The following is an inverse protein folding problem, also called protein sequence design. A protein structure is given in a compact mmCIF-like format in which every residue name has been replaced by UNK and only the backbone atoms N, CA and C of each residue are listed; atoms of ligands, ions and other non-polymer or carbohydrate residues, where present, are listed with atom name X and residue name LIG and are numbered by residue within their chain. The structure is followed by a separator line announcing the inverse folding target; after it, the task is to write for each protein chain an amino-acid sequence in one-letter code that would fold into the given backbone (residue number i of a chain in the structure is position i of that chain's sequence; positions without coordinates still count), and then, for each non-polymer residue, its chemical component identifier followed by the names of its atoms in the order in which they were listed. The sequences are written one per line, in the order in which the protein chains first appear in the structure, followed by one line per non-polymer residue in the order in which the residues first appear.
data_IF_053092559578
#
_entry.id   IF_053092559578
#
_cell.length_a   1.000
_cell.length_b   1.000
_cell.length_c   1.000
_cell.angle_alpha   90.00
_cell.angle_beta   90.00
_cell.angle_gamma   90.00
#
_symmetry.space_group_name_H-M   'P 1'
#
loop_
_entity.id
_entity.type
_entity.pdbx_description
1 polymer ?
#
# COMPACT_ATOMS: atom_id res chain seq x y z
N UNK A 1 -23.44 16.71 -9.41
CA UNK A 1 -22.26 17.07 -9.71
C UNK A 1 -21.57 18.20 -9.02
N UNK A 2 -22.23 19.18 -8.01
CA UNK A 2 -21.48 19.60 -7.06
C UNK A 2 -21.12 19.28 -5.87
N UNK A 3 -21.82 18.12 -6.04
CA UNK A 3 -21.40 17.12 -4.72
C UNK A 3 -19.99 17.03 -4.91
N UNK A 4 -19.89 16.11 -6.17
CA UNK A 4 -18.34 15.50 -6.68
C UNK A 4 -17.10 16.95 -6.19
N UNK A 5 -17.43 18.03 -6.47
CA UNK A 5 -16.96 19.11 -6.52
C UNK A 5 -16.76 19.55 -5.02
N UNK A 6 -17.32 19.16 -4.38
CA UNK A 6 -17.47 19.47 -2.78
C UNK A 6 -16.65 18.56 -2.43
N UNK A 7 -16.81 17.02 -2.72
CA UNK A 7 -16.15 16.14 -2.18
C UNK A 7 -14.43 16.22 -2.69
N UNK A 8 -14.19 16.31 -3.79
CA UNK A 8 -12.62 16.80 -3.93
C UNK A 8 -12.01 17.94 -3.53
N UNK A 9 -12.50 18.49 -2.44
CA UNK A 9 -11.74 19.80 -1.94
C UNK A 9 -11.70 19.39 -0.30
N UNK A 10 -12.86 18.49 0.19
CA UNK A 10 -13.28 18.01 1.40
C UNK A 10 -12.79 16.66 2.18
N UNK A 11 -12.42 15.69 0.98
CA UNK A 11 -12.18 14.59 1.25
C UNK A 11 -10.55 14.55 1.64
N UNK A 12 -10.14 14.32 2.69
CA UNK A 12 -9.02 14.34 3.23
C UNK A 12 -8.40 12.93 3.71
N UNK A 13 -6.99 12.40 3.06
CA UNK A 13 -6.65 11.84 3.89
C UNK A 13 -6.29 11.93 5.49
N UNK A 14 -6.62 10.96 6.91
CA UNK A 14 -6.16 10.90 7.99
C UNK A 14 -4.43 10.77 8.27
N UNK A 15 -3.85 10.59 8.95
CA UNK A 15 -2.41 10.23 9.57
C UNK A 15 -2.68 9.44 10.93
N UNK A 16 -1.71 8.57 10.95
CA UNK A 16 -1.17 8.19 12.55
C UNK A 16 0.31 7.83 12.31
N UNK A 17 1.24 8.42 13.60
CA UNK A 17 2.99 8.28 13.20
C UNK A 17 3.09 6.77 13.24
N UNK A 18 4.05 6.24 12.66
CA UNK A 18 4.50 4.94 13.21
C UNK A 18 5.64 4.99 13.04
N UNK A 19 6.09 4.70 14.19
CA UNK A 19 7.66 4.36 14.62
C UNK A 19 8.77 3.17 13.73
N UNK A 20 9.47 3.04 12.52
CA UNK A 20 9.56 2.43 11.89
C UNK A 20 10.80 1.66 13.06
N UNK A 21 11.62 0.29 12.61
CA UNK A 21 12.27 -0.29 13.26
C UNK A 21 13.79 0.27 13.48
N UNK A 22 13.95 1.37 12.37
CA UNK A 22 14.77 2.80 12.27
C UNK A 22 14.94 3.66 13.21
N UNK A 23 14.05 4.13 14.10
CA UNK A 23 12.93 4.77 15.04
C UNK A 23 12.89 6.20 14.25
N UNK A 24 12.69 6.18 13.35
CA UNK A 24 12.27 7.38 11.82
C UNK A 24 10.68 6.86 12.43
N UNK A 25 9.70 7.97 12.39
CA UNK A 25 8.76 8.31 11.89
C UNK A 25 8.21 7.78 10.94
N UNK A 26 7.15 7.40 10.52
CA UNK A 26 6.29 7.48 8.63
C UNK A 26 5.01 7.52 9.09
N UNK A 27 4.81 8.35 8.27
CA UNK A 27 3.02 8.96 8.45
C UNK A 27 2.12 7.69 7.61
N UNK A 28 1.59 6.88 8.13
CA UNK A 28 0.58 6.25 7.83
C UNK A 28 -0.66 6.83 7.56
N UNK A 29 -1.43 6.22 6.72
CA UNK A 29 -2.97 6.61 5.97
C UNK A 29 -3.74 5.83 7.21
N UNK A 30 -5.00 6.18 8.08
CA UNK A 30 -5.95 5.27 8.69
C UNK A 30 -6.78 5.69 8.56
N UNK A 31 -7.73 5.23 8.60
CA UNK A 31 -9.53 4.94 8.00
C UNK A 31 -9.81 4.51 6.96
N UNK A 32 -8.92 3.77 6.61
CA UNK A 32 -8.67 2.89 5.00
C UNK A 32 -10.20 3.03 4.09
N UNK A 33 -10.69 2.11 5.53
CA UNK A 33 -12.79 1.85 4.81
C UNK A 33 -13.49 2.98 4.34
N UNK A 34 -12.99 3.78 5.33
CA UNK A 34 -14.15 5.10 5.62
C UNK A 34 -13.65 5.86 3.70
N UNK A 35 -12.60 5.82 3.53
CA UNK A 35 -11.46 6.67 2.26
C UNK A 35 -12.70 5.53 1.06
N UNK A 36 -12.38 4.32 1.31
CA UNK A 36 -12.92 3.38 -0.02
C UNK A 36 -13.88 3.57 -0.45
N UNK A 37 -15.04 3.57 1.05
CA UNK A 37 -16.52 3.42 0.57
C UNK A 37 -16.62 4.73 0.30
N UNK A 38 -16.08 6.31 0.24
CA UNK A 38 -16.39 7.22 0.03
C UNK A 38 -16.47 7.60 -2.01
N UNK A 39 -15.42 6.40 -2.02
CA UNK A 39 -15.06 6.74 -3.28
C UNK A 39 -16.02 5.61 -4.19
N UNK A 40 -16.47 4.44 -3.17
CA UNK A 40 -17.85 3.75 -3.95
C UNK A 40 -18.97 4.15 -4.00
N UNK A 41 -19.00 4.92 -2.85
CA UNK A 41 -20.41 5.43 -2.80
C UNK A 41 -20.78 6.75 -3.89
N UNK A 42 -19.43 7.56 -4.16
CA UNK A 42 -19.10 8.30 -5.58
C UNK A 42 -19.09 8.12 -6.99
N UNK A 43 -19.15 6.75 -7.14
CA UNK A 43 -19.30 5.95 -8.11
C UNK A 43 -20.51 5.44 -8.48
N UNK A 44 -21.13 5.18 -7.03
CA UNK A 44 -22.46 4.60 -7.38
C UNK A 44 -23.35 5.83 -7.65
N UNK A 45 -22.90 7.08 -7.23
CA UNK A 45 -23.88 8.48 -7.68
C UNK A 45 -23.87 8.22 -9.01
N UNK A 46 -22.58 8.52 -9.30
CA UNK A 46 -22.29 8.92 -10.49
C UNK A 46 -22.79 7.78 -12.08
N UNK A 47 -23.02 6.67 -11.50
CA UNK A 47 -24.19 5.49 -12.13
C UNK A 47 -25.25 6.09 -12.19
N UNK A 48 -25.93 6.49 -11.10
CA UNK A 48 -27.50 6.73 -10.94
C UNK A 48 -27.39 7.98 -12.13
N UNK A 49 -26.72 9.12 -12.36
CA UNK A 49 -26.65 9.85 -12.77
C UNK A 49 -26.90 9.80 -14.66
N UNK A 50 -26.28 9.02 -14.95
CA UNK A 50 -25.94 8.16 -16.22
C UNK A 50 -27.60 7.51 -16.82
N UNK A 51 -28.18 6.80 -15.57
CA UNK A 51 -29.82 7.12 -16.44
C UNK A 51 -30.70 7.79 -16.14
N UNK A 52 -30.03 9.15 -16.25
CA UNK A 52 -30.94 10.08 -16.08
C UNK A 52 -31.19 11.21 -17.49
N UNK A 53 -32.31 10.92 -17.58
CA UNK A 53 -32.29 12.04 -19.36
C UNK A 53 -31.58 13.37 -19.15
N UNK A 54 -31.23 13.86 -18.00
CA UNK A 54 -30.25 15.09 -18.36
C UNK A 54 -28.60 14.89 -18.56
N UNK A 55 -28.37 13.29 -18.66
CA UNK A 55 -26.96 13.39 -18.68
C UNK A 55 -26.42 13.77 -19.82
N UNK A 56 -26.86 14.08 -20.72
CA UNK A 56 -26.70 14.71 -22.15
C UNK A 56 -26.33 15.70 -21.92
N UNK A 57 -26.23 16.41 -21.14
CA UNK A 57 -25.77 17.97 -20.84
C UNK A 57 -24.62 17.66 -19.78
N UNK A 58 -24.21 17.08 -19.44
CA UNK A 58 -23.30 16.50 -18.89
C UNK A 58 -22.04 15.72 -18.71
N UNK A 59 -22.35 14.97 -20.06
CA UNK A 59 -21.47 13.57 -20.36
C UNK A 59 -20.30 13.89 -19.80
N UNK A 60 -19.69 15.14 -20.94
CA UNK A 60 -18.46 14.98 -20.40
C UNK A 60 -17.36 14.94 -19.45
N UNK A 61 -17.94 15.96 -18.72
CA UNK A 61 -17.64 16.00 -17.16
C UNK A 61 -18.09 14.82 -16.25
N UNK A 62 -19.08 13.87 -16.10
CA UNK A 62 -19.06 12.61 -15.68
C UNK A 62 -18.53 11.57 -15.88
N UNK A 63 -18.33 11.00 -17.90
CA UNK A 63 -16.93 10.89 -18.19
C UNK A 63 -15.29 11.05 -17.57
N UNK A 64 -14.94 12.67 -17.67
CA UNK A 64 -14.17 12.89 -16.52
C UNK A 64 -14.08 12.29 -15.04
N UNK A 65 -15.26 12.47 -14.42
CA UNK A 65 -15.24 12.18 -13.40
C UNK A 65 -15.31 10.32 -12.96
N UNK A 66 -15.49 9.62 -13.75
CA UNK A 66 -15.57 8.47 -13.92
C UNK A 66 -14.06 7.89 -14.00
N UNK A 67 -13.33 8.23 -14.99
CA UNK A 67 -11.96 7.69 -15.11
C UNK A 67 -10.98 8.48 -13.58
N UNK A 68 -11.64 9.52 -13.31
CA UNK A 68 -10.90 9.94 -11.90
C UNK A 68 -11.27 9.11 -10.61
N UNK A 69 -12.60 8.21 -10.44
CA UNK A 69 -12.98 7.84 -9.49
C UNK A 69 -12.47 6.33 -9.54
N UNK A 70 -12.36 5.65 -10.90
CA UNK A 70 -11.77 4.29 -11.54
C UNK A 70 -10.42 4.33 -10.86
N UNK A 71 -9.73 5.68 -10.90
CA UNK A 71 -8.20 5.96 -11.19
C UNK A 71 -8.08 5.93 -9.58
N UNK A 72 -8.79 6.44 -8.90
CA UNK A 72 -8.77 6.75 -7.61
C UNK A 72 -8.60 5.70 -6.78
N UNK A 73 -9.83 4.31 -7.27
CA UNK A 73 -10.28 3.31 -6.72
C UNK A 73 -8.92 2.34 -7.01
N UNK A 74 -8.52 2.30 -7.54
CA UNK A 74 -6.96 1.33 -8.38
C UNK A 74 -6.03 1.82 -7.38
N UNK A 75 -5.88 3.28 -7.45
CA UNK A 75 -4.36 3.43 -6.51
C UNK A 75 -4.88 2.91 -4.90
N UNK A 76 -5.53 3.75 -4.45
CA UNK A 76 -6.59 3.65 -2.78
C UNK A 76 -5.90 2.44 -2.65
N UNK A 77 -7.05 1.51 -3.35
CA UNK A 77 -6.93 0.00 -3.33
C UNK A 77 -5.17 -0.59 -3.20
N UNK A 78 -4.46 -0.18 -3.79
CA UNK A 78 -3.05 -1.04 -4.15
C UNK A 78 -2.12 0.01 -2.92
N UNK A 79 -2.54 1.22 -2.78
CA UNK A 79 -1.69 1.55 -1.20
C UNK A 79 -2.04 1.02 -0.50
N UNK A 80 -3.12 0.62 -0.03
CA UNK A 80 -3.44 0.00 0.97
C UNK A 80 -2.89 -1.14 1.33
N UNK A 81 -2.86 -1.97 0.47
CA UNK A 81 -2.62 -3.43 0.57
C UNK A 81 -0.49 -3.27 0.35
N UNK A 82 0.04 -1.86 -0.18
CA UNK A 82 0.79 -1.66 -0.05
C UNK A 82 1.23 -1.72 1.99
N UNK A 83 0.93 -0.20 1.69
CA UNK A 83 0.82 -0.19 3.26
C UNK A 83 0.95 -1.31 4.75
N UNK A 84 0.29 -2.12 4.18
CA UNK A 84 -0.25 -3.21 4.75
C UNK A 84 0.90 -4.41 4.98
N UNK A 85 1.54 -4.88 3.65
CA UNK A 85 2.67 -5.61 3.41
C UNK A 85 4.20 -4.67 4.28
N UNK A 86 4.06 -3.43 3.89
CA UNK A 86 5.13 -2.97 4.56
C UNK A 86 5.63 -2.75 5.69
N UNK A 87 4.14 -2.27 6.46
CA UNK A 87 3.81 -2.32 8.31
C UNK A 87 4.34 -3.78 8.73
N UNK A 88 3.99 -5.06 7.86
CA UNK A 88 4.08 -6.44 8.20
C UNK A 88 5.77 -6.92 7.84
N UNK A 89 6.29 -6.22 7.16
CA UNK A 89 7.68 -6.59 6.57
C UNK A 89 8.93 -5.64 7.29
N UNK A 90 8.51 -4.31 7.39
CA UNK A 90 9.34 -3.92 8.18
C UNK A 90 10.24 -4.01 9.13
N UNK A 91 9.46 -4.54 10.24
CA UNK A 91 9.91 -5.09 11.32
C UNK A 91 11.05 -6.38 11.21
N UNK A 92 11.73 -6.77 10.20
CA UNK A 92 12.00 -8.34 9.82
C UNK A 92 13.14 -8.06 8.93
N UNK A 93 13.38 -6.55 8.20
CA UNK A 93 14.35 -6.30 7.66
C UNK A 93 15.69 -6.10 8.27
N UNK A 94 15.97 -6.20 9.11
CA UNK A 94 17.25 -6.13 9.80
C UNK A 94 17.41 -7.43 10.01
N UNK A 95 16.69 -8.14 10.31
CA UNK A 95 16.76 -9.87 10.49
C UNK A 95 17.54 -10.54 9.16
N UNK A 96 16.34 -9.89 8.13
CA UNK A 96 16.84 -9.99 6.73
C UNK A 96 18.12 -10.07 5.83
N UNK A 97 18.34 -8.81 6.84
CA UNK A 97 19.91 -8.30 6.42
C UNK A 97 20.93 -9.32 6.55
N UNK A 98 21.15 -9.67 7.89
CA UNK A 98 22.01 -10.91 8.20
C UNK A 98 22.38 -12.60 6.99
N UNK A 99 21.52 -12.11 6.02
CA UNK A 99 21.53 -13.50 5.05
C UNK A 99 22.27 -12.91 3.87
N UNK A 100 23.36 -14.09 3.76
CA UNK A 100 23.73 -13.60 2.25
C UNK A 100 23.31 -14.05 0.95
N UNK A 101 23.00 -13.39 -0.11
CA UNK A 101 22.37 -14.18 -1.02
C UNK A 101 22.64 -15.29 -1.67
N UNK A 102 23.82 -16.01 -1.49
CA UNK A 102 23.60 -17.51 -1.57
C UNK A 102 22.78 -18.46 -0.75
N UNK A 103 21.99 -18.13 0.67
CA UNK A 103 21.31 -18.57 1.12
C UNK A 103 19.77 -18.06 0.96
N UNK A 104 19.88 -17.18 -0.19
CA UNK A 104 18.52 -16.50 -0.41
C UNK A 104 18.17 -17.22 -2.37
N UNK A 105 18.40 -18.05 -2.30
CA UNK A 105 19.23 -18.42 -3.84
C UNK A 105 18.87 -17.24 -4.93
N UNK A 106 19.81 -16.22 -4.71
CA UNK A 106 20.04 -14.84 -4.86
C UNK A 106 19.59 -13.86 -4.90
N UNK A 107 18.44 -13.73 -4.20
CA UNK A 107 17.64 -12.76 -3.94
C UNK A 107 18.34 -11.57 -2.54
N UNK A 108 18.48 -10.66 -2.96
CA UNK A 108 18.84 -9.90 -2.02
C UNK A 108 17.80 -8.86 -1.44
N UNK A 109 17.41 -9.48 -0.26
CA UNK A 109 16.36 -8.59 0.49
C UNK A 109 16.54 -7.72 0.99
N UNK A 110 17.41 -7.19 1.28
CA UNK A 110 17.78 -5.78 1.92
C UNK A 110 17.61 -4.77 1.00
N UNK A 111 18.87 -5.05 -0.66
CA UNK A 111 18.53 -4.52 -1.59
C UNK A 111 16.70 -3.70 -2.15
N UNK A 112 16.43 -4.74 -2.36
CA UNK A 112 14.85 -5.00 -2.75
C UNK A 112 13.73 -3.97 -1.43
N UNK A 113 14.23 -4.40 -0.53
CA UNK A 113 13.00 -3.97 0.29
C UNK A 113 13.53 -2.36 0.79
N UNK A 114 14.84 -1.64 0.69
CA UNK A 114 15.13 -0.30 0.38
C UNK A 114 14.10 0.23 -0.33
N UNK A 115 14.64 -0.15 -1.64
CA UNK A 115 13.48 0.34 -2.77
C UNK A 115 12.45 0.46 -2.29
N UNK A 116 11.89 -0.42 -1.58
CA UNK A 116 10.34 -0.28 -1.46
C UNK A 116 9.92 0.43 -0.49
N UNK A 117 10.93 0.90 0.72
CA UNK A 117 10.55 1.49 1.55
C UNK A 117 11.15 2.94 1.14
N UNK A 118 11.82 3.53 0.16
CA UNK A 118 12.12 4.76 0.03
C UNK A 118 11.22 5.38 -1.52
N UNK A 119 10.30 3.94 -2.02
CA UNK A 119 9.08 4.73 -2.68
C UNK A 119 7.80 5.01 -1.83
N UNK A 120 7.62 4.27 -0.79
CA UNK A 120 6.50 4.00 -0.31
C UNK A 120 6.59 5.57 0.71
N UNK A 121 8.03 5.59 1.39
CA UNK A 121 8.46 7.29 2.18
C UNK A 121 7.83 8.69 1.40
N UNK A 122 8.46 8.17 -0.30
CA UNK A 122 7.94 9.55 -1.01
C UNK A 122 6.45 9.70 -1.00
N UNK A 123 6.09 8.35 -1.55
CA UNK A 123 4.11 8.72 -1.84
C UNK A 123 3.37 9.52 -0.67
N UNK A 124 4.14 8.57 0.74
CA UNK A 124 3.46 9.03 2.08
C UNK A 124 3.77 10.55 2.37
N UNK A 125 4.68 11.33 2.17
CA UNK A 125 5.28 12.54 2.07
C UNK A 125 4.41 13.08 1.25
N UNK A 126 4.32 12.63 -0.16
CA UNK A 126 3.32 13.37 -0.52
C UNK A 126 2.35 13.30 -0.55
N UNK A 127 1.38 12.37 -0.03
CA UNK A 127 0.15 12.56 0.45
C UNK A 127 0.09 13.40 1.61
N UNK A 128 0.83 13.90 2.54
CA UNK A 128 1.28 14.84 3.20
C UNK A 128 1.36 15.79 2.92
N UNK A 129 1.85 16.16 1.82
CA UNK A 129 1.92 17.90 1.39
C UNK A 129 0.61 18.49 0.67
N UNK A 130 -0.08 17.54 0.26
CA UNK A 130 -1.40 17.72 -0.09
C UNK A 130 -2.90 16.43 0.27
N UNK A 131 -3.14 17.13 1.46
CA UNK A 131 -3.87 16.03 2.26
C UNK A 131 -4.78 15.29 1.50
N UNK A 132 -5.52 16.16 -0.18
CA UNK A 132 -6.81 15.46 -0.55
C UNK A 132 -6.58 14.33 -1.61
N UNK A 133 -7.29 13.63 -0.74
CA UNK A 133 -7.85 12.31 -1.52
C UNK A 133 -7.62 12.32 -3.15
N UNK A 134 -8.16 12.68 -3.42
CA UNK A 134 -7.48 13.41 -5.28
C UNK A 134 -6.84 13.71 -5.53
N UNK A 135 -5.52 14.48 -4.90
CA UNK A 135 -4.60 14.90 -4.75
C UNK A 135 -3.46 13.95 -5.31
N UNK A 136 -3.94 12.56 -4.46
CA UNK A 136 -2.55 11.34 -4.91
C UNK A 136 -2.60 11.03 -6.45
N UNK A 137 -3.86 11.51 -7.46
CA UNK A 137 -3.80 11.38 -8.85
C UNK A 137 -2.91 12.60 -9.48
N UNK A 138 -2.36 13.62 -8.98
CA UNK A 138 -1.18 13.95 -9.44
C UNK A 138 -0.08 13.75 -8.78
N UNK A 139 0.47 13.08 -8.24
CA UNK A 139 1.89 12.13 -8.24
C UNK A 139 2.17 11.21 -9.77
N UNK A 140 3.14 11.89 -10.39
CA UNK A 140 3.21 11.10 -11.36
C UNK A 140 4.06 9.83 -11.13
N UNK A 141 3.70 9.01 -12.17
CA UNK A 141 3.66 7.41 -12.34
C UNK A 141 3.23 6.50 -10.67
N UNK A 142 2.39 6.93 -10.64
CA UNK A 142 1.69 6.21 -8.81
C UNK A 142 1.49 4.78 -9.11
N UNK A 143 0.39 4.54 -10.01
CA UNK A 143 -0.39 3.59 -10.71
C UNK A 143 1.00 2.26 -10.43
N UNK A 144 2.12 3.07 -11.58
CA UNK A 144 3.32 1.88 -12.02
C UNK A 144 4.20 1.41 -11.07
N UNK A 145 4.39 2.74 -9.63
CA UNK A 145 5.56 2.52 -8.69
C UNK A 145 4.56 2.02 -8.02
N UNK A 146 3.36 1.85 -7.62
CA UNK A 146 2.79 0.59 -6.73
C UNK A 146 2.83 -0.91 -7.11
N UNK A 147 2.64 -0.93 -8.67
CA UNK A 147 2.29 -2.37 -9.30
C UNK A 147 3.34 -2.65 -8.96
N UNK A 148 4.63 -1.84 -8.95
CA UNK A 148 6.29 -2.86 -8.74
C UNK A 148 6.64 -2.82 -7.62
N UNK A 149 6.19 -2.03 -6.71
CA UNK A 149 6.37 -2.29 -5.15
C UNK A 149 5.38 -3.49 -4.81
N UNK A 150 4.19 -3.38 -5.24
CA UNK A 150 3.53 -4.65 -4.66
C UNK A 150 4.01 -6.19 -5.09
N UNK A 151 4.32 -5.77 -6.01
CA UNK A 151 5.07 -7.18 -6.73
C UNK A 151 6.65 -7.60 -6.26
N UNK A 152 7.48 -7.02 -5.67
CA UNK A 152 8.65 -6.52 -4.62
C UNK A 152 8.31 -6.97 -3.22
N UNK A 153 6.93 -6.35 -2.60
CA UNK A 153 6.72 -6.52 -1.54
C UNK A 153 6.46 -8.01 -1.24
N UNK A 154 5.40 -8.61 -2.27
CA UNK A 154 5.59 -9.95 -2.21
C UNK A 154 6.83 -11.16 -2.40
N UNK A 155 7.78 -10.85 -3.29
CA UNK A 155 8.67 -11.40 -3.09
C UNK A 155 9.31 -11.29 -2.15
N UNK A 156 9.34 -10.13 -1.32
CA UNK A 156 10.70 -10.16 0.12
C UNK A 156 9.40 -11.03 0.87
N UNK A 157 8.10 -11.14 1.07
CA UNK A 157 7.04 -11.92 2.08
C UNK A 157 7.44 -13.25 1.64
N UNK A 158 7.52 -13.69 0.52
CA UNK A 158 7.79 -15.14 0.30
C UNK A 158 9.42 -16.08 0.86
N UNK A 159 10.30 -14.68 0.67
CA UNK A 159 11.88 -15.05 1.45
C UNK A 159 11.55 -14.99 2.57
N UNK A 160 10.91 -14.09 3.39
CA UNK A 160 10.65 -14.10 4.62
C UNK A 160 9.71 -15.28 5.48
N UNK A 161 8.51 -15.99 4.94
CA UNK A 161 7.97 -17.10 4.79
C UNK A 161 9.11 -18.49 4.86
N UNK A 162 9.62 -18.53 3.51
CA UNK A 162 10.96 -19.42 3.75
C UNK A 162 11.91 -19.50 4.77
N UNK A 163 12.53 -18.23 5.15
CA UNK A 163 13.27 -18.18 6.04
C UNK A 163 12.72 -18.32 7.35
N UNK A 164 11.39 -18.15 8.16
CA UNK A 164 10.74 -18.69 9.05
C UNK A 164 10.42 -20.41 8.94
N UNK A 165 10.57 -20.84 7.99
CA UNK A 165 9.85 -22.02 7.87
C UNK A 165 10.90 -22.90 8.09
N UNK A 166 12.09 -22.28 7.71
CA UNK A 166 13.86 -22.85 7.63
C UNK A 166 14.16 -22.70 9.36
N UNK A 167 14.04 -21.68 9.40
CA UNK A 167 14.09 -21.62 11.35
C UNK A 167 13.46 -22.47 12.25
N UNK A 168 12.03 -22.96 11.94
CA UNK A 168 11.25 -23.62 12.59
C UNK A 168 11.69 -24.72 12.70
N UNK A 169 12.15 -25.55 11.30
CA UNK A 169 12.64 -26.84 10.64
C UNK A 169 13.92 -26.87 12.03
N UNK A 170 14.21 -25.74 12.34
CA UNK A 170 16.06 -26.11 12.93
C UNK A 170 15.41 -26.22 14.53
N UNK A 171 14.71 -25.70 14.89
CA UNK A 171 14.27 -25.94 16.09
C UNK A 171 13.68 -27.07 16.09
N UNK A 172 12.55 -27.63 15.85
CA UNK A 172 12.05 -28.95 15.85
C UNK A 172 13.19 -30.13 15.82
N UNK A 173 14.29 -29.52 14.61
CA UNK A 173 15.10 -30.96 15.07
C UNK A 173 15.71 -30.75 15.93
N UNK A 174 16.43 -29.78 16.52
CA UNK A 174 16.92 -29.46 17.85
C UNK A 174 16.37 -30.27 19.26
N UNK A 175 14.90 -30.27 19.38
CA UNK A 175 13.60 -30.25 20.30
C UNK A 175 13.70 -31.35 20.50
N UNK A 176 14.35 -32.35 19.26
CA UNK A 176 14.11 -33.52 19.07
C UNK A 176 15.11 -34.70 19.07
N UNK A 177 16.33 -34.38 18.76
CA UNK A 177 17.53 -34.73 18.88
C UNK A 177 18.72 -34.55 20.62
N UNK A 178 17.46 -33.84 21.50
CA UNK A 178 18.27 -33.63 22.69
C UNK A 178 17.14 -34.24 23.83
N UNK A 179 16.84 -35.65 23.66
CA UNK A 179 16.22 -36.40 24.43
C UNK A 179 16.99 -36.34 26.39
N UNK A 180 18.00 -36.11 26.15
CA UNK A 180 18.99 -36.20 27.34
C UNK A 180 19.61 -34.99 28.60
N UNK A 181 19.08 -33.46 28.22
CA UNK A 181 19.25 -32.82 29.30
C UNK A 181 18.03 -32.62 30.26
N UNK A 182 17.96 -33.60 31.20
CA UNK A 182 17.82 -33.81 32.30
C UNK A 182 19.18 -33.34 33.27
#
# INVERSE_FOLDING_TARGET
MSELDVWEIDAKFSFLEHQASTGENVPLIKDWKDVLNKVGDNQVLLQSIKGSQYYTSFGDRASTWERKLTDLDDILNNLNAAQRKWVYLEPYQQQMKMKSPSQTGGFNYKEVFHKIDDDFRMIMSDCQKDTRVVAILKIGSVKSTLTAMLERLERCQKSLNEFLEEKRSRYLCITFLDPFLD
#
